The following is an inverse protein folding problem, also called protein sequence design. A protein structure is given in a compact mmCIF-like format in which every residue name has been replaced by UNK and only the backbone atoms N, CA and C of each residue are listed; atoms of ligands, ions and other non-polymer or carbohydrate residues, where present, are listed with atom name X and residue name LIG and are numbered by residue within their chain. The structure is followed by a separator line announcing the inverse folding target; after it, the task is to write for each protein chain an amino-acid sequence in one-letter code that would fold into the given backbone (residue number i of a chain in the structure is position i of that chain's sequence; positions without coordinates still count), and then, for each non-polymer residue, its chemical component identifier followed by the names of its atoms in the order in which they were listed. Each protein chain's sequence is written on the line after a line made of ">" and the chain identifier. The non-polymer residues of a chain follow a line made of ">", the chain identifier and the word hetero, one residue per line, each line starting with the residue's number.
data_IF_358730299447
#
_entry.id   IF_358730299447
#
_cell.length_a   1.000
_cell.length_b   1.000
_cell.length_c   1.000
_cell.angle_alpha   90.00
_cell.angle_beta   90.00
_cell.angle_gamma   90.00
#
_symmetry.space_group_name_H-M   'P 1'
#
loop_
_entity.id
_entity.type
_entity.pdbx_description
1 polymer ?
#
# COMPACT_ATOMS: atom_id res chain seq x y z
N UNK A 1 12.88 24.27 -3.76
CA UNK A 1 11.53 24.04 -4.11
C UNK A 1 10.27 25.43 -3.05
N UNK A 2 9.48 25.89 -3.86
CA UNK A 2 8.72 27.33 -2.96
C UNK A 2 8.22 26.33 -2.40
N UNK A 3 8.31 26.73 -0.71
CA UNK A 3 7.12 26.16 0.59
C UNK A 3 5.98 25.89 0.36
N UNK A 4 5.36 27.22 0.17
CA UNK A 4 4.07 27.66 -0.36
C UNK A 4 3.16 26.70 -1.39
N UNK A 5 4.17 26.56 -2.13
CA UNK A 5 3.59 24.97 -3.10
C UNK A 5 3.42 23.52 -3.03
N UNK A 6 2.18 23.05 -1.95
CA UNK A 6 2.18 21.86 -1.68
C UNK A 6 1.98 21.21 -2.87
N UNK A 7 2.78 20.76 -3.98
CA UNK A 7 2.71 19.46 -4.34
C UNK A 7 3.26 18.32 -4.55
N UNK A 8 2.78 17.42 -5.28
CA UNK A 8 3.48 16.03 -5.15
C UNK A 8 5.24 15.91 -5.55
N UNK A 9 5.93 17.58 -6.15
CA UNK A 9 7.53 17.64 -5.29
C UNK A 9 7.76 17.67 -3.88
N UNK A 10 6.73 18.83 -3.67
CA UNK A 10 6.66 18.95 -1.85
C UNK A 10 6.71 18.03 -0.85
N UNK A 11 5.55 17.04 -1.38
CA UNK A 11 5.30 15.90 -0.40
C UNK A 11 6.63 14.86 -0.79
N UNK A 12 6.99 14.73 -1.82
CA UNK A 12 8.12 13.84 -2.21
C UNK A 12 9.49 13.90 -1.43
N UNK A 13 9.89 15.13 -1.64
CA UNK A 13 10.94 15.85 -0.86
C UNK A 13 11.08 15.88 0.28
N UNK A 14 10.08 16.08 0.84
CA UNK A 14 9.77 15.18 2.72
C UNK A 14 10.33 14.21 2.96
N UNK A 15 9.47 13.10 2.05
CA UNK A 15 9.81 11.87 2.31
C UNK A 15 11.05 11.18 1.98
N UNK A 16 11.62 12.45 1.09
CA UNK A 16 13.43 11.62 0.74
C UNK A 16 14.36 12.30 1.92
N UNK A 17 13.84 13.16 2.36
CA UNK A 17 15.01 14.32 3.91
C UNK A 17 14.38 12.86 4.84
N UNK A 18 13.61 12.79 5.06
CA UNK A 18 13.16 11.67 6.32
C UNK A 18 13.74 10.36 6.44
N UNK A 19 14.01 10.13 5.15
CA UNK A 19 15.11 8.54 5.01
C UNK A 19 15.96 8.79 4.91
N UNK A 20 16.62 9.98 4.44
CA UNK A 20 18.35 10.16 4.72
C UNK A 20 18.59 10.33 5.92
N UNK A 21 17.75 11.25 6.46
CA UNK A 21 17.95 11.19 8.49
C UNK A 21 18.27 10.12 9.04
N UNK A 22 16.74 9.02 8.84
CA UNK A 22 16.95 7.53 9.57
C UNK A 22 18.12 7.02 9.13
N UNK A 23 18.73 6.74 7.99
CA UNK A 23 19.94 6.31 7.12
C UNK A 23 21.31 6.86 7.95
N UNK A 24 21.32 7.99 8.45
CA UNK A 24 22.30 9.13 9.22
C UNK A 24 22.29 8.49 10.76
N UNK A 25 21.03 8.49 11.19
CA UNK A 25 20.92 8.02 12.39
C UNK A 25 21.74 6.74 12.42
N UNK A 26 21.17 5.81 11.56
CA UNK A 26 21.05 4.55 11.37
C UNK A 26 22.96 4.19 11.44
N UNK A 27 23.54 4.83 10.86
CA UNK A 27 25.18 4.59 10.20
C UNK A 27 25.89 5.25 12.06
N UNK A 28 25.31 6.64 12.38
CA UNK A 28 25.87 6.90 13.90
C UNK A 28 25.33 5.92 15.00
N UNK A 29 24.58 5.12 15.00
CA UNK A 29 24.21 4.24 16.05
C UNK A 29 24.64 2.72 16.18
N UNK A 30 24.76 2.47 14.31
CA UNK A 30 25.75 1.45 14.39
C UNK A 30 24.47 0.59 13.93
N UNK A 31 22.93 1.01 13.64
CA UNK A 31 21.61 0.40 13.72
C UNK A 31 21.44 -0.12 12.40
N UNK A 32 19.98 0.02 11.52
CA UNK A 32 19.37 -0.18 10.55
C UNK A 32 18.26 0.75 10.46
N UNK A 33 17.90 0.81 9.45
CA UNK A 33 16.56 1.11 9.27
C UNK A 33 15.94 0.18 8.66
N UNK A 34 14.53 0.07 9.68
CA UNK A 34 13.84 -0.93 9.30
C UNK A 34 11.92 -0.02 8.79
N UNK A 35 12.12 -0.58 6.92
CA UNK A 35 10.81 0.01 6.82
C UNK A 35 9.96 -0.70 6.87
N UNK A 36 8.57 0.09 6.70
CA UNK A 36 7.46 0.08 7.35
C UNK A 36 6.31 -0.09 5.77
N UNK A 37 7.03 0.13 4.79
CA UNK A 37 6.20 0.11 3.68
C UNK A 37 5.22 -1.47 3.72
N UNK A 38 4.33 -1.96 3.01
CA UNK A 38 3.30 -3.26 3.10
C UNK A 38 3.05 -3.59 1.72
N UNK A 39 3.03 -4.40 1.43
CA UNK A 39 2.50 -5.11 0.25
C UNK A 39 1.52 -4.52 -0.80
N UNK A 40 0.77 -3.77 -0.40
CA UNK A 40 -0.46 -3.29 -1.19
C UNK A 40 -0.09 -1.74 -1.59
N UNK A 41 0.64 -1.02 -1.05
CA UNK A 41 1.20 -0.29 -1.19
C UNK A 41 2.84 -0.15 -2.36
N UNK A 42 3.45 -1.36 -2.25
CA UNK A 42 4.23 -1.87 -3.34
C UNK A 42 3.60 -2.19 -4.40
N UNK A 43 2.63 -2.95 -3.79
CA UNK A 43 1.51 -3.22 -5.33
C UNK A 43 1.43 -2.12 -6.48
N UNK A 44 0.73 -0.97 -5.80
CA UNK A 44 0.41 -0.05 -6.20
C UNK A 44 1.21 1.27 -6.49
N UNK A 45 2.32 1.04 -6.32
CA UNK A 45 3.73 1.97 -6.23
C UNK A 45 3.32 3.49 -5.44
N UNK A 46 2.40 3.07 -4.18
CA UNK A 46 1.97 4.24 -3.43
C UNK A 46 3.64 4.32 -2.43
N UNK A 47 4.29 4.63 -2.97
CA UNK A 47 5.62 5.28 -2.10
C UNK A 47 6.65 5.89 -2.56
N UNK A 48 7.10 6.81 -2.12
CA UNK A 48 8.32 7.60 -2.86
C UNK A 48 9.61 6.98 -3.09
N UNK A 49 9.60 6.82 -4.32
CA UNK A 49 11.15 6.49 -4.98
C UNK A 49 12.16 6.93 -4.44
N UNK A 50 13.18 6.17 -3.42
CA UNK A 50 14.23 6.86 -3.17
C UNK A 50 14.18 7.64 -1.89
N UNK A 51 12.90 7.48 -0.82
CA UNK A 51 12.23 7.84 0.17
C UNK A 51 11.52 6.90 0.82
N UNK A 52 10.42 6.68 1.52
CA UNK A 52 9.98 5.85 2.30
C UNK A 52 9.78 4.62 1.77
N UNK A 53 10.32 3.91 0.65
CA UNK A 53 10.55 3.07 -0.09
C UNK A 53 12.07 1.90 0.70
N UNK A 54 13.00 3.08 1.07
CA UNK A 54 13.98 2.65 1.05
C UNK A 54 14.61 2.39 2.93
N UNK A 55 15.11 1.44 3.26
CA UNK A 55 15.49 0.49 4.17
C UNK A 55 16.67 -0.50 3.83
N UNK A 56 16.86 -0.63 4.73
CA UNK A 56 17.77 -2.19 5.48
C UNK A 56 17.05 -3.59 5.18
N UNK A 57 15.90 -3.28 5.83
CA UNK A 57 14.92 -4.37 6.17
C UNK A 57 13.31 -3.84 5.85
N UNK A 58 12.74 -4.39 5.22
CA UNK A 58 11.26 -4.16 5.42
C UNK A 58 10.47 -5.67 6.17
N UNK A 59 10.07 -5.25 7.26
CA UNK A 59 9.16 -6.51 7.35
C UNK A 59 7.95 -6.43 7.17
N UNK A 60 7.31 -5.48 6.72
CA UNK A 60 5.96 -5.16 5.78
C UNK A 60 5.78 -5.96 4.84
N UNK A 61 6.46 -6.38 3.92
CA UNK A 61 7.26 -6.15 2.50
C UNK A 61 6.02 -7.46 1.95
N UNK A 62 5.83 -8.61 2.89
CA UNK A 62 5.18 -9.87 2.31
C UNK A 62 3.09 -9.51 2.90
N UNK A 63 2.70 -8.19 3.64
CA UNK A 63 1.93 -8.51 4.69
C UNK A 63 1.01 -7.11 3.52
N UNK A 64 -0.45 -7.73 3.16
CA UNK A 64 -1.56 -6.66 2.49
C UNK A 64 -1.43 -5.60 3.50
N UNK A 65 -2.63 -4.90 3.01
CA UNK A 65 -3.22 -3.47 4.00
C UNK A 65 -4.10 -3.99 5.03
N UNK A 66 -4.99 -4.65 4.04
CA UNK A 66 -6.02 -5.55 4.67
C UNK A 66 -5.93 -6.58 5.60
N UNK A 67 -4.70 -7.34 5.97
CA UNK A 67 -4.07 -8.42 6.74
C UNK A 67 -3.26 -7.11 7.72
N UNK A 68 -3.06 -6.44 7.06
CA UNK A 68 -2.02 -5.47 8.68
C UNK A 68 -3.01 -4.88 9.99
N UNK A 69 -3.74 -4.71 8.81
CA UNK A 69 -4.89 -4.02 10.16
C UNK A 69 -5.89 -5.27 10.74
N UNK A 70 -5.81 -6.51 9.83
CA UNK A 70 -6.03 -7.43 11.15
C UNK A 70 -5.20 -7.98 11.87
N UNK A 71 -3.84 -7.70 11.69
CA UNK A 71 -3.22 -7.95 12.75
C UNK A 71 -3.08 -7.37 13.93
N UNK A 72 -3.10 -5.99 13.60
CA UNK A 72 -2.88 -4.91 14.86
C UNK A 72 -4.44 -4.96 15.23
N UNK A 73 -5.59 -5.04 14.99
CA UNK A 73 -7.13 -5.40 15.99
C UNK A 73 -6.73 -6.45 16.75
N UNK A 74 -5.93 -7.73 16.25
CA UNK A 74 -5.83 -8.77 16.65
C UNK A 74 -4.85 -8.97 17.78
N UNK A 75 -3.78 -7.94 17.97
CA UNK A 75 -2.94 -7.69 18.99
C UNK A 75 -3.91 -6.67 19.83
N UNK A 76 -4.67 -5.96 19.40
CA UNK A 76 -5.01 -4.87 20.61
C UNK A 76 -6.18 -5.73 21.14
N UNK A 77 -6.99 -6.52 20.44
CA UNK A 77 -7.98 -7.29 21.49
C UNK A 77 -6.96 -8.44 22.67
N UNK A 78 -5.93 -9.11 22.24
CA UNK A 78 -5.31 -9.70 22.80
C UNK A 78 -4.54 -8.77 24.44
N UNK A 79 -3.91 -7.77 23.96
CA UNK A 79 -3.94 -7.24 25.14
C UNK A 79 -5.12 -6.90 26.06
N UNK A 80 -6.19 -6.09 25.59
CA UNK A 80 -7.13 -5.81 26.37
C UNK A 80 -7.89 -6.85 27.31
N UNK A 81 -7.22 -7.93 26.85
CA UNK A 81 -7.92 -8.90 27.90
C UNK A 81 -6.81 -9.30 28.96
N UNK A 82 -5.67 -8.81 28.42
CA UNK A 82 -4.71 -8.87 30.18
C UNK A 82 -5.05 -8.07 31.04
N UNK A 83 -5.00 -8.66 32.23
CA UNK A 83 -5.45 -7.54 33.33
C UNK A 83 -4.47 -6.63 34.04
N UNK A 84 -3.13 -6.57 33.57
CA UNK A 84 -2.24 -5.28 33.66
C UNK A 84 -2.67 -4.02 32.76
N UNK A 85 -2.25 -3.00 33.67
CA UNK A 85 -2.68 -1.56 33.09
C UNK A 85 -1.75 -1.01 31.81
N UNK A 86 -0.99 -1.54 31.74
CA UNK A 86 -0.03 -1.13 30.27
C UNK A 86 -0.50 -1.84 29.30
N UNK A 87 -0.66 -3.22 29.33
CA UNK A 87 -1.53 -3.84 28.70
C UNK A 87 -2.35 -3.57 28.12
N UNK A 88 -3.57 -2.44 29.19
CA UNK A 88 -4.64 -2.41 28.37
C UNK A 88 -4.53 -0.66 28.04
N UNK A 89 -3.57 -0.02 28.44
CA UNK A 89 -3.68 1.21 28.17
C UNK A 89 -2.82 0.84 26.29
N UNK A 90 -2.07 0.21 26.15
CA UNK A 90 -1.06 -0.34 24.63
C UNK A 90 -2.64 -0.70 24.14
N UNK A 91 -3.28 -1.46 24.62
CA UNK A 91 -4.68 -1.94 23.25
C UNK A 91 -5.81 -0.57 23.24
N UNK A 92 -5.64 0.22 23.95
CA UNK A 92 -6.38 1.70 23.76
C UNK A 92 -5.89 2.58 22.59
N UNK A 93 -4.23 2.05 22.52
CA UNK A 93 -3.44 3.16 21.25
C UNK A 93 -3.71 2.37 20.31
N UNK A 94 -3.51 0.72 20.39
CA UNK A 94 -3.81 0.38 19.27
C UNK A 94 -5.28 0.30 18.56
N UNK A 95 -6.15 0.48 18.94
CA UNK A 95 -7.17 1.01 18.30
C UNK A 95 -7.32 2.48 18.10
N UNK A 96 -6.84 3.43 18.92
CA UNK A 96 -7.06 4.37 18.58
C UNK A 96 -6.25 4.78 16.91
N UNK A 97 -5.17 4.14 16.74
CA UNK A 97 -4.34 4.02 15.53
C UNK A 97 -5.48 3.05 14.34
N UNK A 98 -6.01 2.21 14.82
CA UNK A 98 -7.08 1.76 14.09
C UNK A 98 -8.12 2.50 13.02
N UNK A 99 -8.58 3.53 14.05
CA UNK A 99 -10.06 4.29 14.12
C UNK A 99 -9.15 5.46 13.25
N UNK A 100 -8.06 6.03 13.15
CA UNK A 100 -7.70 6.82 12.73
C UNK A 100 -7.36 6.45 10.77
N UNK A 101 -8.43 7.55 10.43
CA UNK A 101 -8.41 7.73 8.65
C UNK A 101 -6.63 7.45 7.98
N UNK A 102 -6.64 6.62 7.09
CA UNK A 102 -5.47 6.64 6.67
C UNK A 102 -5.00 8.09 5.41
N UNK A 103 -3.82 8.62 5.56
CA UNK A 103 -4.23 9.82 5.35
C UNK A 103 -2.35 10.05 5.06
N UNK A 104 -1.59 10.78 3.98
CA UNK A 104 -0.48 11.52 3.67
C UNK A 104 -0.43 12.66 4.60
N UNK A 105 0.48 11.96 5.59
CA UNK A 105 0.68 13.33 6.47
C UNK A 105 1.56 14.74 6.20
N UNK A 106 1.83 14.76 4.85
CA UNK A 106 2.70 15.50 4.07
C UNK A 106 2.71 16.74 4.20
N UNK A 107 0.85 17.22 4.25
CA UNK A 107 0.72 18.50 4.12
C UNK A 107 0.45 18.84 5.55
N UNK A 108 0.10 20.21 6.10
CA UNK A 108 -0.08 20.91 6.98
C UNK A 108 -1.64 20.60 7.26
N UNK A 109 -2.16 20.22 8.30
CA UNK A 109 -3.78 20.20 8.92
C UNK A 109 -3.94 21.33 8.11
N UNK A 110 -5.66 21.58 7.53
CA UNK A 110 -6.53 23.03 7.56
C UNK A 110 -7.38 22.61 8.43
N UNK A 111 -7.10 23.55 9.11
CA UNK A 111 -8.47 24.09 10.73
C UNK A 111 -8.58 22.49 11.81
N UNK A 112 -7.24 22.32 11.83
CA UNK A 112 -6.81 20.64 12.82
C UNK A 112 -8.05 19.30 12.17
N UNK A 113 -8.60 19.05 10.96
CA UNK A 113 -8.55 18.07 9.95
C UNK A 113 -7.69 18.20 9.25
N UNK A 114 -7.72 16.90 9.23
CA UNK A 114 -6.78 15.80 8.59
C UNK A 114 -7.36 16.08 6.68
N UNK A 115 -6.17 17.22 5.98
CA UNK A 115 -6.47 17.61 5.04
C UNK A 115 -6.97 16.49 3.73
N UNK A 116 -6.70 15.36 3.73
CA UNK A 116 -6.10 14.44 2.66
C UNK A 116 -6.52 12.91 2.99
N UNK A 117 -7.35 12.75 2.25
CA UNK A 117 -7.70 11.04 2.60
C UNK A 117 -7.17 10.50 1.43
N UNK A 118 -6.31 9.22 2.11
CA UNK A 118 -5.42 8.28 0.79
C UNK A 118 -5.90 7.62 -0.04
N UNK A 119 -7.58 7.02 0.39
CA UNK A 119 -8.32 6.21 0.08
C UNK A 119 -8.73 7.11 -1.38
N UNK A 120 -9.29 7.89 -1.74
CA UNK A 120 -9.34 9.14 -2.74
C UNK A 120 -8.73 8.73 -3.79
N UNK A 121 -6.95 9.10 -3.39
CA UNK A 121 -6.12 8.94 -4.91
C UNK A 121 -5.55 7.26 -5.10
N UNK A 122 -5.42 6.69 -4.41
CA UNK A 122 -5.57 4.82 -4.42
C UNK A 122 -6.81 4.07 -4.42
N UNK A 123 -8.03 4.48 -3.63
CA UNK A 123 -8.80 3.49 -4.06
C UNK A 123 -8.72 2.83 -2.56
N UNK A 124 -9.98 2.00 -2.34
CA UNK A 124 -9.97 0.97 -1.04
C UNK A 124 -9.35 -0.26 -1.00
N UNK A 125 -8.08 -0.30 -0.32
CA UNK A 125 -7.53 -1.62 -0.34
C UNK A 125 -8.09 -2.84 -0.47
N UNK A 126 -9.15 -3.36 0.19
CA UNK A 126 -9.86 -4.22 0.04
C UNK A 126 -9.98 -4.77 -1.53
N UNK A 127 -10.06 -3.97 -2.06
CA UNK A 127 -10.70 -4.43 -3.60
C UNK A 127 -9.06 -4.20 -4.54
N UNK A 128 -7.92 -3.72 -3.79
CA UNK A 128 -6.89 -3.76 -4.58
C UNK A 128 -6.14 -5.05 -4.18
N UNK A 129 -5.98 -5.69 -2.54
CA UNK A 129 -5.12 -6.45 -2.59
C UNK A 129 -6.71 -8.15 -2.70
N UNK A 130 -7.59 -7.79 -3.00
CA UNK A 130 -8.35 -8.95 -3.97
C UNK A 130 -7.61 -8.88 -5.09
N UNK A 131 -7.83 -8.00 -6.20
CA UNK A 131 -7.37 -7.71 -7.32
C UNK A 131 -5.81 -8.29 -7.36
N UNK A 132 -4.96 -8.05 -6.79
CA UNK A 132 -3.43 -8.54 -6.71
C UNK A 132 -3.70 -10.18 -6.30
N UNK A 133 -4.11 -10.46 -5.22
CA UNK A 133 -4.30 -11.81 -5.23
C UNK A 133 -4.63 -12.86 -6.50
N UNK A 134 -5.60 -12.24 -6.99
CA UNK A 134 -6.49 -13.14 -7.95
C UNK A 134 -5.31 -12.82 -9.18
N UNK A 135 -4.78 -11.42 -9.38
CA UNK A 135 -3.86 -11.36 -10.72
C UNK A 135 -2.76 -12.07 -10.42
N UNK A 136 -1.69 -12.24 -9.07
CA UNK A 136 -0.80 -13.11 -8.69
C UNK A 136 -0.97 -14.60 -8.86
N UNK A 137 -1.69 -14.95 -8.09
CA UNK A 137 -1.61 -16.46 -7.45
C UNK A 137 -2.22 -17.34 -8.56
N UNK A 138 -3.20 -16.61 -9.20
CA UNK A 138 -3.67 -17.37 -10.00
C UNK A 138 -3.44 -16.84 -11.98
N UNK A 139 -3.02 -16.00 -12.17
CA UNK A 139 -2.80 -15.24 -13.46
C UNK A 139 -4.32 -14.90 -13.97
N UNK A 140 -5.10 -14.55 -13.34
CA UNK A 140 -6.42 -14.12 -14.53
C UNK A 140 -6.37 -13.10 -14.78
N UNK A 141 -7.25 -12.58 -15.87
CA UNK A 141 -7.18 -11.50 -16.50
C UNK A 141 -7.99 -10.80 -16.12
N UNK A 142 -7.89 -9.47 -16.63
CA UNK A 142 -9.12 -8.48 -15.74
C UNK A 142 -10.03 -8.93 -15.59
N UNK A 143 -10.92 -9.05 -16.68
CA UNK A 143 -12.18 -9.55 -16.92
C UNK A 143 -12.62 -10.17 -16.11
N UNK A 144 -12.04 -11.30 -15.85
CA UNK A 144 -12.27 -12.51 -14.84
C UNK A 144 -12.49 -11.73 -13.39
N UNK A 145 -11.12 -11.19 -13.28
CA UNK A 145 -10.93 -10.56 -11.62
C UNK A 145 -12.33 -9.97 -11.37
N UNK A 146 -12.92 -8.91 -12.62
CA UNK A 146 -13.82 -7.99 -12.45
C UNK A 146 -15.09 -8.75 -12.14
N UNK A 147 -15.49 -9.85 -12.76
CA UNK A 147 -16.74 -10.85 -12.54
C UNK A 147 -16.28 -11.20 -11.05
N UNK A 148 -15.36 -11.66 -11.00
CA UNK A 148 -15.84 -12.24 -9.15
C UNK A 148 -15.59 -11.46 -8.25
N UNK A 149 -14.97 -10.37 -8.64
CA UNK A 149 -15.10 -9.02 -7.45
C UNK A 149 -16.23 -8.26 -7.06
N UNK A 150 -17.30 -8.69 -8.41
CA UNK A 150 -18.77 -8.25 -8.53
C UNK A 150 -20.18 -9.06 -7.46
N UNK A 151 -19.05 -10.06 -7.53
CA UNK A 151 -20.25 -11.15 -6.98
C UNK A 151 -19.21 -11.41 -5.49
N UNK A 152 -18.23 -11.08 -4.84
CA UNK A 152 -17.80 -10.86 -4.10
C UNK A 152 -18.19 -9.49 -3.06
N UNK A 153 -18.39 -8.15 -3.53
CA UNK A 153 -18.72 -7.25 -3.18
C UNK A 153 -19.87 -6.54 -3.57
N UNK A 154 -21.04 -7.65 -4.34
CA UNK A 154 -21.78 -6.60 -4.58
C UNK A 154 -22.79 -6.13 -3.60
N UNK A 155 -22.76 -6.03 -2.69
CA UNK A 155 -23.37 -5.50 -1.02
C UNK A 155 -22.65 -4.22 -1.30
N UNK A 156 -21.41 -3.99 -1.37
CA UNK A 156 -20.65 -2.92 -1.20
C UNK A 156 -20.09 -1.86 -2.14
N UNK A 157 -19.77 -2.10 -3.47
CA UNK A 157 -19.59 -1.99 -4.36
C UNK A 157 -20.39 -1.69 -5.91
N UNK A 158 -20.66 -1.41 -6.56
CA UNK A 158 -21.01 -1.01 -7.95
C UNK A 158 -20.09 -1.83 -8.72
N UNK A 159 -20.97 -2.07 -9.95
CA UNK A 159 -19.54 -2.26 -10.56
C UNK A 159 -18.93 -1.62 -11.61
N UNK A 160 -19.56 -0.26 -11.78
CA UNK A 160 -18.84 1.01 -12.60
C UNK A 160 -17.54 1.33 -11.20
N UNK A 161 -17.88 1.23 -10.24
CA UNK A 161 -16.64 1.79 -9.22
C UNK A 161 -15.37 0.55 -9.24
N UNK A 162 -15.80 -1.05 -9.34
CA UNK A 162 -14.77 -2.03 -9.38
C UNK A 162 -14.30 -1.91 -10.23
N UNK A 163 -14.49 -1.65 -11.59
CA UNK A 163 -13.90 -1.31 -13.03
C UNK A 163 -13.18 -0.22 -12.98
N UNK A 164 -14.28 0.81 -12.78
CA UNK A 164 -12.57 1.99 -12.15
C UNK A 164 -11.15 1.80 -11.38
N UNK A 165 -11.09 1.08 -10.13
CA UNK A 165 -10.15 0.71 -9.28
C UNK A 165 -9.64 -0.33 -9.90
N UNK A 166 -10.08 -1.34 -10.89
CA UNK A 166 -9.17 -2.41 -11.01
C UNK A 166 -8.46 -1.95 -12.74
N UNK A 167 -9.31 -0.98 -13.27
CA UNK A 167 -8.30 -0.37 -14.19
C UNK A 167 -7.33 0.63 -13.89
N UNK A 168 -7.15 1.54 -12.22
CA UNK A 168 -6.54 1.68 -12.08
C UNK A 168 -5.43 1.14 -11.41
N UNK A 169 -5.43 -0.12 -11.02
CA UNK A 169 -4.88 -1.37 -10.31
C UNK A 169 -4.06 -1.59 -11.21
N UNK A 170 -4.70 -1.85 -12.95
CA UNK A 170 -3.80 -2.65 -13.76
C UNK A 170 -2.54 -1.54 -13.89
N UNK A 171 -3.12 -0.11 -14.02
CA UNK A 171 -1.89 0.80 -14.68
C UNK A 171 -0.94 1.07 -13.70
N UNK A 172 -1.90 1.55 -12.66
CA UNK A 172 -0.23 1.72 -11.00
C UNK A 172 0.15 0.47 -11.40
N UNK A 173 0.00 -0.57 -11.47
CA UNK A 173 0.81 -2.14 -10.90
C UNK A 173 2.18 -2.30 -11.98
N UNK A 174 1.67 -1.81 -13.19
CA UNK A 174 2.84 -2.05 -14.17
C UNK A 174 3.53 -0.45 -14.68
N UNK A 175 3.07 0.39 -14.54
CA UNK A 175 4.17 1.60 -14.43
C UNK A 175 4.83 1.45 -13.15
N UNK A 176 4.61 1.00 -12.36
CA UNK A 176 5.25 1.49 -10.75
C UNK A 176 6.48 0.31 -10.60
N UNK A 177 6.42 -0.67 -11.61
CA UNK A 177 7.56 -1.69 -11.51
C UNK A 177 9.00 -1.29 -11.24
N UNK A 178 9.38 -0.70 -11.94
CA UNK A 178 10.62 0.30 -11.43
C UNK A 178 11.09 0.41 -9.87
N UNK A 179 9.92 1.04 -8.93
CA UNK A 179 10.12 0.79 -7.64
C UNK A 179 10.10 -0.45 -7.37
N UNK A 180 9.70 -1.47 -7.32
CA UNK A 180 10.39 -3.10 -6.74
C UNK A 180 11.19 -3.65 -7.53
N UNK A 181 11.77 -3.43 -8.38
CA UNK A 181 13.07 -4.07 -8.90
C UNK A 181 14.08 -3.46 -7.80
N UNK A 182 14.11 -2.56 -7.70
CA UNK A 182 15.34 -1.68 -6.47
C UNK A 182 14.65 -2.59 -4.87
N UNK A 183 14.16 -3.14 -4.30
CA UNK A 183 13.05 -3.02 -3.07
C UNK A 183 14.14 -4.19 -2.25
N UNK A 184 13.91 -3.45 -0.97
CA UNK A 184 14.63 -3.68 0.14
C UNK A 184 14.76 -5.57 0.20
N UNK A 185 15.30 -5.87 1.24
CA UNK A 185 14.96 -7.29 1.75
C UNK A 185 13.99 -7.47 2.88
N UNK A 186 13.19 -8.38 2.91
CA UNK A 186 11.75 -8.52 3.90
C UNK A 186 11.26 -9.89 3.54
N UNK A 187 10.42 -10.06 4.39
CA UNK A 187 10.09 -11.81 4.50
C UNK A 187 8.25 -11.96 3.71
N UNK A 188 8.78 -13.27 2.85
CA UNK A 188 7.71 -13.45 2.18
C UNK A 188 6.15 -14.13 3.21
N UNK A 189 5.15 -13.91 3.69
CA UNK A 189 4.61 -14.20 4.58
C UNK A 189 3.31 -15.18 4.00
N UNK A 190 2.81 -14.42 2.75
CA UNK A 190 2.09 -15.60 2.17
C UNK A 190 2.38 -16.07 0.79
N UNK A 191 2.12 -16.68 0.31
CA UNK A 191 1.82 -17.06 -1.06
C UNK A 191 2.29 -16.61 -1.95
N UNK A 192 1.82 -15.14 -2.17
CA UNK A 192 2.19 -13.97 -2.83
C UNK A 192 3.42 -13.16 -2.87
N UNK A 193 4.02 -12.99 -3.26
CA UNK A 193 5.57 -11.79 -3.18
C UNK A 193 5.67 -11.09 -4.74
N UNK A 194 5.86 -9.88 -4.06
CA UNK A 194 6.26 -8.71 -5.46
C UNK A 194 8.16 -8.37 -5.45
N UNK A 195 8.72 -9.49 -4.65
CA UNK A 195 10.41 -9.46 -4.78
C UNK A 195 10.63 -9.70 -6.22
N UNK A 196 11.14 -9.23 -6.71
CA UNK A 196 11.98 -9.99 -7.89
C UNK A 196 12.85 -10.76 -8.32
N UNK A 197 13.41 -10.92 -6.60
CA UNK A 197 14.29 -11.87 -6.34
C UNK A 197 13.83 -13.44 -6.45
N UNK A 198 12.52 -13.42 -6.28
CA UNK A 198 11.69 -14.68 -5.98
C UNK A 198 10.32 -14.64 -7.40
N UNK A 199 9.37 -13.95 -6.91
CA UNK A 199 8.24 -13.85 -7.12
C UNK A 199 7.26 -13.39 -8.33
N UNK A 200 8.15 -11.99 -8.39
CA UNK A 200 7.52 -11.09 -9.77
C UNK A 200 8.75 -10.71 -10.16
N UNK A 201 9.15 -11.62 -11.38
CA UNK A 201 9.79 -11.08 -12.43
C UNK A 201 9.35 -10.72 -13.33
N UNK A 202 8.96 -9.39 -13.82
CA UNK A 202 8.56 -8.35 -14.59
C UNK A 202 9.50 -7.20 -14.90
N UNK A 203 9.54 -6.67 -15.86
CA UNK A 203 10.45 -5.55 -16.81
C UNK A 203 9.35 -4.65 -16.35
N UNK A 204 10.63 -3.67 -16.28
CA UNK A 204 10.53 -2.44 -15.45
C UNK A 204 9.46 -1.36 -16.62
N UNK A 205 9.91 -1.38 -17.78
CA UNK A 205 9.07 -0.62 -18.82
C UNK A 205 8.24 -1.87 -19.63
N UNK A 206 7.27 -2.80 -18.70
CA UNK A 206 6.33 -3.70 -18.82
C UNK A 206 5.38 -2.79 -19.56
N UNK A 207 4.30 -2.26 -20.52
CA UNK A 207 3.04 -1.98 -20.58
C UNK A 207 1.68 -2.54 -20.25
N UNK A 208 0.94 -1.88 -19.59
CA UNK A 208 -0.24 -2.27 -19.45
C UNK A 208 -1.63 -2.49 -20.39
N UNK A 209 -1.21 -2.17 -21.56
CA UNK A 209 -2.32 -1.94 -22.38
C UNK A 209 -2.86 -2.95 -22.54
N UNK A 210 -2.41 -4.12 -22.54
CA UNK A 210 -2.82 -5.43 -23.23
C UNK A 210 -4.14 -6.33 -22.16
N UNK A 211 -3.91 -5.56 -21.25
CA UNK A 211 -4.74 -5.60 -19.65
C UNK A 211 -5.56 -5.26 -19.77
N UNK A 212 -5.41 -3.36 -20.35
CA UNK A 212 -6.70 -2.89 -20.49
C UNK A 212 -7.59 -2.96 -21.29
N UNK A 213 -6.95 -3.60 -22.52
CA UNK A 213 -7.73 -3.68 -23.85
C UNK A 213 -8.97 -4.72 -23.23
N UNK A 214 -8.29 -5.71 -22.46
CA UNK A 214 -9.67 -6.71 -21.91
C UNK A 214 -10.71 -6.22 -21.09
N UNK A 215 -11.03 -4.68 -20.73
CA UNK A 215 -11.73 -4.23 -19.95
C UNK A 215 -12.51 -3.45 -21.15
N UNK A 216 -11.92 -3.05 -22.30
CA UNK A 216 -12.24 -1.40 -22.73
C UNK A 216 -14.16 -1.87 -23.39
N UNK A 217 -14.61 -3.12 -23.78
CA UNK A 217 -15.34 -3.43 -24.23
C UNK A 217 -16.56 -2.48 -23.43
N UNK A 218 -16.34 -2.88 -22.06
CA UNK A 218 -17.48 -2.88 -20.92
C UNK A 218 -17.73 -1.64 -20.83
N UNK A 219 -16.98 -0.87 -20.81
CA UNK A 219 -17.66 0.99 -20.67
C UNK A 219 -18.60 0.97 -21.86
N UNK A 220 -18.76 0.07 -22.33
CA UNK A 220 -19.90 0.39 -23.70
C UNK A 220 -20.65 -0.04 -23.55
N UNK A 221 -21.63 -0.63 -22.46
CA UNK A 221 -22.72 -0.98 -21.67
C UNK A 221 -23.02 -0.18 -20.19
#
# INVERSE_FOLDING_TARGET
>A
QDPKKHDITYENAQARERTQILMDLANQRGGIVLGTGDLSESALGFVTYGGDHLSMYHINAGIPKTLLRHLIRYEAVRYQKMSDHSAKEFSKTLFDILDTPVSPELLPPKAGEIAQKTEHIVGPYELHDYFLYYFLKYNFKPRKILFMAEQAFRDKYDQKTILHWLKLFIRRFFNNQFKRSAMPDGPSVLDITLSPRKGLSMPSDAISKVWLDDLDDLERI
#
